data_IF_822651069230
#
_entry.id   IF_822651069230
#
_cell.length_a   1.000
_cell.length_b   1.000
_cell.length_c   1.000
_cell.angle_alpha   90.00
_cell.angle_beta   90.00
_cell.angle_gamma   90.00
#
_symmetry.space_group_name_H-M   'P 1'
#
loop_
_entity.id
_entity.type
_entity.pdbx_description
1 polymer ?
#
# COMPACT_ATOMS: atom_id res chain seq x y z
N UNK A 1 -6.23 23.81 -11.31
CA UNK A 1 -7.12 22.43 -11.14
C UNK A 1 -6.66 21.77 -10.48
N UNK A 2 -7.38 21.97 -8.89
CA UNK A 2 -7.10 21.93 -8.04
C UNK A 2 -7.67 21.09 -6.59
N UNK A 3 -9.64 20.35 -7.41
CA UNK A 3 -10.04 20.24 -6.98
C UNK A 3 -11.28 18.87 -6.98
N UNK A 4 -10.03 17.78 -7.40
CA UNK A 4 -10.66 16.82 -7.41
C UNK A 4 -9.86 15.53 -5.93
N UNK A 5 -9.15 16.30 -5.21
CA UNK A 5 -8.80 15.31 -3.93
C UNK A 5 -10.20 15.45 -2.88
N UNK A 6 -10.90 16.24 -2.99
CA UNK A 6 -12.03 16.47 -1.89
C UNK A 6 -12.77 15.16 -2.14
N UNK A 7 -13.29 14.36 -2.72
CA UNK A 7 -14.45 13.50 -3.22
C UNK A 7 -14.50 12.04 -2.89
N UNK A 8 -13.62 11.62 -2.07
CA UNK A 8 -12.82 10.19 -2.33
C UNK A 8 -12.26 9.91 -1.00
N UNK A 9 -12.55 10.47 0.21
CA UNK A 9 -11.86 10.11 1.64
C UNK A 9 -12.56 9.16 2.19
N UNK A 10 -11.85 7.69 2.28
CA UNK A 10 -12.56 6.33 3.21
C UNK A 10 -11.49 6.55 4.31
N UNK A 11 -11.61 7.44 5.73
CA UNK A 11 -11.20 7.80 6.45
C UNK A 11 -10.58 6.48 7.24
N UNK A 12 -9.44 5.90 6.71
CA UNK A 12 -8.67 5.15 7.62
C UNK A 12 -7.20 5.41 7.95
N UNK A 13 -6.78 5.62 8.59
CA UNK A 13 -5.24 6.30 9.38
C UNK A 13 -4.86 4.99 9.43
N UNK A 14 -3.39 4.94 8.37
CA UNK A 14 -2.53 3.73 8.11
C UNK A 14 -1.90 4.86 9.14
N UNK A 15 -1.45 4.26 10.28
CA UNK A 15 -0.31 4.49 11.59
C UNK A 15 1.12 3.39 10.68
N UNK A 16 1.78 4.27 10.67
CA UNK A 16 2.96 3.64 10.02
C UNK A 16 4.06 3.67 11.28
N UNK A 17 4.65 2.68 11.52
CA UNK A 17 5.28 2.81 12.98
C UNK A 17 6.46 2.47 12.55
N UNK A 18 7.68 2.83 13.19
CA UNK A 18 9.09 3.19 12.52
C UNK A 18 10.12 2.78 13.58
N UNK A 19 10.72 1.78 13.43
CA UNK A 19 11.91 1.23 14.51
C UNK A 19 12.89 2.06 15.36
N UNK A 20 13.24 3.49 14.49
CA UNK A 20 13.87 4.24 15.31
C UNK A 20 13.52 5.28 16.78
N UNK A 21 12.28 4.69 17.03
CA UNK A 21 11.37 5.51 17.86
C UNK A 21 10.99 7.12 17.35
N UNK A 22 10.67 7.13 16.38
CA UNK A 22 10.10 8.05 15.85
C UNK A 22 8.46 7.96 15.79
N UNK A 23 7.82 9.16 15.87
CA UNK A 23 6.62 9.46 16.01
C UNK A 23 5.71 8.60 14.80
N UNK A 24 4.88 7.77 15.35
CA UNK A 24 4.11 7.28 13.96
C UNK A 24 3.22 8.34 13.31
N UNK A 25 3.70 7.99 11.84
CA UNK A 25 3.24 8.68 10.40
C UNK A 25 1.73 8.43 10.43
N UNK A 26 0.77 9.10 10.79
CA UNK A 26 -0.94 8.91 10.43
C UNK A 26 -0.85 9.43 8.72
N UNK A 27 -1.01 8.48 7.94
CA UNK A 27 -1.98 9.04 6.70
C UNK A 27 -2.91 8.67 6.62
N UNK A 28 -3.38 9.43 5.70
CA UNK A 28 -4.99 9.19 5.34
C UNK A 28 -5.58 8.48 3.98
N UNK A 29 -5.82 7.47 4.29
CA UNK A 29 -6.19 6.62 2.92
C UNK A 29 -7.25 7.04 1.73
N UNK A 30 -6.86 7.38 0.56
CA UNK A 30 -8.00 7.91 -0.65
C UNK A 30 -8.71 6.79 -0.96
N UNK A 31 -9.88 6.74 -1.64
CA UNK A 31 -11.31 5.86 -2.18
C UNK A 31 -10.05 4.90 -3.12
N UNK A 32 -10.04 3.82 -2.40
CA UNK A 32 -9.73 2.47 -2.92
C UNK A 32 -9.47 2.44 -4.66
N UNK A 33 -8.74 1.44 -5.54
CA UNK A 33 -9.28 1.05 -6.46
C UNK A 33 -9.21 -0.46 -5.99
N UNK A 34 -10.81 -1.32 -5.97
CA UNK A 34 -10.46 -2.51 -5.59
C UNK A 34 -11.58 -3.22 -6.85
N UNK A 35 -11.04 -4.58 -7.11
CA UNK A 35 -11.87 -5.01 -8.58
C UNK A 35 -11.65 -6.36 -7.54
N UNK A 36 -12.00 -7.55 -8.28
CA UNK A 36 -11.66 -8.86 -8.76
C UNK A 36 -10.36 -9.21 -8.50
N UNK A 37 -9.44 -8.58 -9.71
CA UNK A 37 -8.33 -8.93 -10.20
C UNK A 37 -7.47 -8.02 -9.55
N UNK A 38 -7.63 -6.64 -9.32
CA UNK A 38 -6.61 -5.59 -8.76
C UNK A 38 -7.28 -4.80 -7.58
N UNK A 39 -6.13 -4.57 -6.47
CA UNK A 39 -6.71 -3.83 -5.93
C UNK A 39 -5.21 -2.07 -5.66
N UNK A 40 -5.54 -1.15 -5.86
CA UNK A 40 -4.93 0.00 -5.55
C UNK A 40 -5.66 0.93 -4.65
N UNK A 41 -4.15 1.23 -3.67
CA UNK A 41 -4.77 1.90 -2.20
C UNK A 41 -3.11 3.12 -2.08
N UNK A 42 -3.98 4.12 -1.68
CA UNK A 42 -3.03 5.50 -2.16
C UNK A 42 -3.41 6.35 -1.11
N UNK A 43 -2.24 6.72 0.08
CA UNK A 43 -2.44 7.38 1.46
C UNK A 43 -1.35 8.04 1.84
N UNK A 44 -2.03 9.21 2.04
CA UNK A 44 -1.10 10.06 2.32
C UNK A 44 -1.44 11.66 3.41
N UNK A 45 -0.77 12.39 3.86
CA UNK A 45 -0.77 13.48 4.93
C UNK A 45 -0.28 14.84 4.53
N UNK A 46 -0.85 15.59 4.31
CA UNK A 46 -0.42 16.99 3.94
C UNK A 46 0.66 17.73 5.84
N UNK A 47 -0.24 16.82 6.38
CA UNK A 47 0.73 17.10 7.77
C UNK A 47 2.25 16.62 7.69
N UNK A 48 2.39 15.29 7.81
CA UNK A 48 3.37 14.53 7.38
C UNK A 48 4.57 14.54 6.15
N UNK A 49 3.44 15.35 5.45
CA UNK A 49 4.34 15.59 3.77
C UNK A 49 4.37 14.05 2.79
N UNK A 50 4.05 12.98 3.37
CA UNK A 50 4.19 11.62 2.56
C UNK A 50 3.02 11.23 2.20
N UNK A 51 3.42 10.05 1.01
CA UNK A 51 2.51 9.44 0.10
C UNK A 51 3.00 7.87 0.17
N UNK A 52 2.21 7.08 -0.03
CA UNK A 52 2.16 5.78 0.25
C UNK A 52 1.25 5.14 -1.45
N UNK A 53 1.78 4.50 -1.58
CA UNK A 53 0.83 3.48 -2.72
C UNK A 53 0.94 2.56 -2.86
N UNK A 54 0.30 1.39 -2.73
CA UNK A 54 0.62 -0.43 -2.74
C UNK A 54 -0.41 -0.78 -3.66
N UNK A 55 0.11 -1.40 -4.70
CA UNK A 55 -0.76 -1.73 -5.58
C UNK A 55 -0.80 -3.18 -5.73
N UNK A 56 -1.55 -3.98 -6.22
CA UNK A 56 -1.76 -5.58 -6.51
C UNK A 56 -2.12 -6.13 -8.23
N UNK A 57 -1.50 -6.50 -8.58
CA UNK A 57 -2.39 -6.94 -10.11
C UNK A 57 -2.22 -8.43 -10.15
N UNK A 58 -3.27 -8.97 -10.32
CA UNK A 58 -4.00 -10.36 -10.69
C UNK A 58 -4.34 -10.55 -9.35
N UNK A 59 -5.61 -11.58 -9.70
CA UNK A 59 -6.36 -12.06 -8.00
C UNK A 59 -5.39 -12.27 -7.04
N UNK A 60 -5.88 -11.43 -6.07
CA UNK A 60 -5.22 -11.50 -4.73
C UNK A 60 -5.59 -12.93 -3.60
N UNK A 61 -4.73 -13.29 -3.39
CA UNK A 61 -5.57 -14.82 -2.25
C UNK A 61 -5.07 -14.09 -0.56
N UNK A 62 -5.41 -14.57 0.19
CA UNK A 62 -4.73 -14.94 1.30
C UNK A 62 -3.76 -15.59 1.39
N UNK A 63 -2.68 -14.81 1.77
CA UNK A 63 -1.31 -15.12 1.61
C UNK A 63 -0.30 -14.44 1.45
N UNK A 64 0.85 -14.50 2.04
CA UNK A 64 2.27 -13.33 2.03
C UNK A 64 2.49 -12.87 0.64
N UNK A 65 3.11 -12.10 0.23
CA UNK A 65 3.70 -11.88 -1.20
C UNK A 65 4.61 -10.56 -0.88
N UNK A 66 5.33 -11.19 -1.37
CA UNK A 66 6.99 -10.25 -1.26
C UNK A 66 6.86 -9.01 -2.54
N UNK A 67 6.97 -8.05 -2.17
CA UNK A 67 7.31 -6.26 -3.05
C UNK A 67 8.45 -6.96 -4.09
N UNK A 68 8.20 -6.92 -5.38
CA UNK A 68 9.62 -6.80 -6.29
C UNK A 68 10.46 -6.22 -6.12
N UNK A 69 11.62 -6.91 -5.21
CA UNK A 69 12.88 -6.49 -5.62
C UNK A 69 13.87 -6.06 -6.72
N UNK A 70 13.90 -5.13 -7.64
CA UNK A 70 13.88 -5.37 -9.16
C UNK A 70 13.35 -6.20 -9.70
N UNK A 71 12.49 -5.99 -10.37
CA UNK A 71 11.68 -7.09 -11.70
C UNK A 71 11.56 -5.18 -12.88
N UNK A 72 12.42 -6.00 -13.36
CA UNK A 72 12.13 -5.57 -14.93
C UNK A 72 11.06 -6.71 -15.51
N UNK A 73 9.65 -6.39 -15.34
CA UNK A 73 8.95 -7.33 -15.34
C UNK A 73 8.49 -6.81 -16.99
N UNK A 74 9.46 -8.04 -17.46
CA UNK A 74 8.81 -8.08 -19.15
C UNK A 74 7.10 -8.63 -19.51
N UNK A 75 7.08 -7.67 -19.71
CA UNK A 75 4.84 -7.96 -19.79
C UNK A 75 4.66 -8.84 -20.08
N UNK A 76 5.22 -9.59 -20.99
CA UNK A 76 5.08 -10.83 -21.88
C UNK A 76 4.82 -12.10 -21.44
N UNK A 77 4.84 -12.35 -20.08
CA UNK A 77 4.55 -13.53 -19.31
C UNK A 77 3.51 -13.54 -18.04
N UNK A 78 2.82 -12.50 -17.93
CA UNK A 78 2.16 -12.37 -16.54
C UNK A 78 0.72 -13.39 -16.66
N UNK A 79 0.98 -14.55 -17.62
CA UNK A 79 -0.51 -15.30 -17.15
C UNK A 79 -0.81 -15.68 -15.77
N UNK A 80 -1.46 -15.31 -14.86
CA UNK A 80 -1.53 -16.05 -13.84
C UNK A 80 -1.17 -15.06 -12.33
N UNK A 81 0.56 -14.91 -12.50
CA UNK A 81 1.32 -14.38 -11.76
C UNK A 81 0.46 -12.70 -10.86
N UNK A 82 -0.07 -12.86 -9.31
CA UNK A 82 -0.18 -11.88 -8.88
C UNK A 82 1.07 -10.90 -8.46
N UNK A 83 1.28 -9.87 -8.84
CA UNK A 83 2.26 -8.90 -8.50
C UNK A 83 2.06 -7.91 -7.07
N UNK A 84 2.53 -7.79 -6.76
CA UNK A 84 2.20 -6.52 -5.33
C UNK A 84 3.35 -5.50 -5.55
N UNK A 85 2.97 -4.57 -5.98
CA UNK A 85 4.34 -3.07 -5.76
C UNK A 85 3.99 -2.11 -4.65
N UNK A 86 4.94 -1.42 -4.12
CA UNK A 86 4.68 -0.11 -2.86
C UNK A 86 5.75 0.56 -3.36
N UNK A 87 5.26 1.85 -3.21
CA UNK A 87 5.96 3.09 -3.50
C UNK A 87 5.97 4.11 -2.14
N UNK A 88 6.83 4.39 -1.36
CA UNK A 88 6.64 5.33 -0.55
C UNK A 88 7.44 6.57 -0.88
N UNK A 89 7.12 7.87 -0.28
CA UNK A 89 7.86 8.83 -0.84
C UNK A 89 7.36 10.41 0.11
N UNK A 90 8.16 11.39 -0.27
CA UNK A 90 7.81 12.51 0.67
C UNK A 90 7.12 13.28 -0.87
N UNK A 91 6.19 14.04 -0.76
CA UNK A 91 5.06 15.11 -2.12
C UNK A 91 6.67 15.85 -2.43
N UNK A 92 6.45 15.47 -3.84
CA UNK A 92 6.88 16.28 -4.86
C UNK A 92 8.97 16.19 -4.93
N UNK A 93 8.93 14.64 -4.29
CA UNK A 93 10.36 14.28 -4.55
C UNK A 93 10.34 12.38 -5.06
N UNK A 94 11.56 12.31 -5.46
CA UNK A 94 11.21 10.70 -6.09
C UNK A 94 11.27 9.90 -4.21
N UNK A 95 10.52 8.79 -5.23
CA UNK A 95 10.06 8.10 -3.89
C UNK A 95 11.41 7.31 -3.17
N UNK A 96 11.76 6.71 -2.05
CA UNK A 96 12.56 6.35 -1.58
C UNK A 96 12.79 4.47 -2.06
N UNK A 97 14.18 4.18 -1.93
CA UNK A 97 14.32 3.08 -2.32
C UNK A 97 13.99 2.27 -1.31
N UNK A 98 13.06 0.90 -1.74
CA UNK A 98 12.73 -0.45 -0.71
C UNK A 98 13.48 -1.32 -1.08
N UNK A 99 13.99 -2.00 -0.04
CA UNK A 99 15.05 -2.94 0.15
C UNK A 99 14.76 -4.28 0.28
N UNK A 100 13.45 -4.71 1.28
CA UNK A 100 12.79 -5.27 1.57
C UNK A 100 11.16 -5.17 2.07
N UNK A 101 10.54 -5.76 1.24
CA UNK A 101 8.71 -5.96 1.83
C UNK A 101 7.99 -6.74 1.71
N UNK A 102 7.05 -6.48 2.57
CA UNK A 102 5.63 -7.91 2.52
C UNK A 102 4.95 -7.49 2.92
N UNK A 103 3.74 -7.93 1.82
CA UNK A 103 2.22 -7.60 2.03
C UNK A 103 1.73 -8.97 2.35
N UNK A 104 0.88 -9.05 3.88
CA UNK A 104 0.21 -10.13 4.12
C UNK A 104 -1.17 -9.47 4.04
N UNK A 105 -1.98 -10.45 3.16
CA UNK A 105 -3.57 -10.36 2.92
C UNK A 105 -3.74 -11.74 4.14
N UNK A 106 -4.27 -11.16 5.09
CA UNK A 106 -5.27 -12.23 6.36
C UNK A 106 -6.60 -12.84 5.88
N UNK A 107 -7.47 -11.70 4.98
CA UNK A 107 -9.17 -11.68 4.48
C UNK A 107 -9.08 -11.44 3.67
N UNK A 108 -10.00 -12.15 2.54
CA UNK A 108 -11.03 -11.81 1.40
C UNK A 108 -11.93 -11.83 1.03
N UNK A 109 -12.98 -11.03 1.77
CA UNK A 109 -14.46 -11.32 1.13
C UNK A 109 -14.69 -10.44 -0.23
N UNK A 110 -15.40 -11.68 -1.21
CA UNK A 110 -15.64 -11.25 -2.17
C UNK A 110 -17.52 -12.42 -2.31
N UNK A 111 -18.10 -11.52 -1.41
CA UNK A 111 -19.86 -11.85 -1.77
C UNK A 111 -20.36 -10.62 -3.02
N UNK A 112 -21.81 -10.96 -3.07
CA UNK A 112 -22.55 -10.58 -4.23
C UNK A 112 -23.11 -8.69 -3.35
N UNK A 113 -22.45 -8.08 -2.01
CA UNK A 113 -23.05 -7.41 -1.60
C UNK A 113 -21.81 -6.64 -0.66
N UNK A 114 -20.54 -7.41 -0.81
CA UNK A 114 -19.38 -7.02 0.50
C UNK A 114 -18.27 -7.25 -0.79
N UNK A 115 -17.24 -6.46 -0.91
CA UNK A 115 -15.45 -6.41 -1.51
C UNK A 115 -15.21 -5.65 -0.58
N UNK A 116 -13.94 -6.35 0.29
CA UNK A 116 -13.25 -6.08 1.20
C UNK A 116 -12.05 -7.19 1.55
N UNK A 117 -10.77 -6.27 1.53
CA UNK A 117 -9.72 -7.04 1.99
C UNK A 117 -9.40 -6.87 3.49
N UNK A 118 -8.43 -7.49 4.11
CA UNK A 118 -7.84 -7.61 5.47
C UNK A 118 -6.53 -7.69 5.37
N UNK A 119 -5.63 -7.05 5.46
CA UNK A 119 -3.97 -7.28 5.46
C UNK A 119 -3.43 -6.20 6.38
N UNK A 120 -2.37 -6.40 6.14
CA UNK A 120 -0.37 -5.83 7.02
C UNK A 120 0.26 -5.69 5.98
N UNK A 121 1.63 -4.96 6.39
CA UNK A 121 2.55 -5.03 5.64
C UNK A 121 3.70 -4.45 6.56
N UNK A 122 4.98 -4.70 5.74
CA UNK A 122 6.15 -3.92 6.39
C UNK A 122 7.08 -4.07 4.98
N UNK A 123 8.39 -2.85 5.29
CA UNK A 123 8.87 -2.80 4.69
C UNK A 123 9.95 -1.90 5.22
N UNK A 124 11.27 -1.86 4.36
CA UNK A 124 12.44 -1.25 5.22
C UNK A 124 13.05 -0.06 3.92
N UNK A 125 13.04 0.75 4.04
CA UNK A 125 13.20 2.51 3.51
C UNK A 125 14.92 2.38 3.32
N UNK A 126 15.69 2.66 2.16
CA UNK A 126 17.15 2.63 2.18
C UNK A 126 17.54 4.02 2.46
N UNK A 127 17.53 5.03 3.51
CA UNK A 127 18.13 6.29 3.66
C UNK A 127 19.41 6.42 3.62
N UNK A 128 20.14 7.60 3.52
CA UNK A 128 21.66 7.47 2.67
C UNK A 128 22.41 7.35 3.95
N UNK A 129 21.82 6.99 5.29
CA UNK A 129 22.62 7.05 6.54
C UNK A 129 22.00 5.69 7.38
N UNK A 130 20.79 5.43 6.96
CA UNK A 130 19.89 4.57 7.66
C UNK A 130 19.34 3.66 7.17
N UNK A 131 18.84 2.45 7.55
CA UNK A 131 17.47 1.83 7.21
C UNK A 131 16.29 1.99 7.66
N UNK A 132 15.13 2.06 7.52
CA UNK A 132 14.29 2.45 8.53
C UNK A 132 12.98 1.34 8.37
N UNK A 133 12.48 0.77 8.94
CA UNK A 133 11.71 -0.07 8.67
C UNK A 133 10.00 0.45 9.02
N UNK A 134 9.53 0.49 7.95
CA UNK A 134 8.37 0.80 8.03
C UNK A 134 6.70 0.24 8.14
N UNK A 135 6.46 -0.14 9.38
CA UNK A 135 4.54 -1.52 9.73
C UNK A 135 3.76 -0.76 9.36
N UNK A 136 2.95 -1.03 9.28
CA UNK A 136 0.90 -1.04 8.58
C UNK A 136 0.67 -2.47 9.82
N UNK A 137 0.60 -2.41 10.66
CA UNK A 137 -0.16 -3.58 11.39
C UNK A 137 -1.57 -4.47 10.97
N UNK A 138 -3.12 -3.03 10.28
CA UNK A 138 -3.59 -3.30 9.72
C UNK A 138 -4.33 -2.64 8.89
N UNK A 139 -4.70 -2.58 8.06
CA UNK A 139 -5.70 -2.23 6.79
C UNK A 139 -6.66 -2.98 6.64
N UNK A 140 -7.68 -2.34 5.95
CA UNK A 140 -8.74 -2.44 5.25
C UNK A 140 -9.69 -1.80 3.85
N UNK A 141 -9.47 -2.37 2.94
CA UNK A 141 -9.52 -2.00 1.33
C UNK A 141 -11.29 -2.32 1.30
N UNK A 142 -11.89 -1.99 0.81
CA UNK A 142 -13.11 -2.36 0.05
C UNK A 142 -14.67 -1.47 1.01
N UNK A 143 -15.81 -1.79 0.32
CA UNK A 143 -17.03 -1.45 1.31
C UNK A 143 -17.31 -2.49 2.00
N UNK A 144 -17.08 -2.31 3.52
CA UNK A 144 -17.51 -3.19 4.93
C UNK A 144 -19.27 -2.36 4.69
N UNK A 145 -19.73 -3.31 4.24
CA UNK A 145 -21.49 -2.94 4.00
C UNK A 145 -21.84 -3.25 6.07
#
# INVERSE_FOLDING_TARGET
MMDDIENAFVGIDLILETTSGSKPLNLTMWKPIFTEDTFEVSAGSKAEEYLLTLSCWGKPKARDYLFPVDADVDEQGLGDQVQVTMEFGKYGQPSFEISNGTLTIDEINQDQNSLYLVGRFDFTVLDAHKSITVSCWKFTIGDRA
#
